data_IF_550722143227
#
_entry.id   IF_550722143227
#
_cell.length_a   1.000
_cell.length_b   1.000
_cell.length_c   1.000
_cell.angle_alpha   90.00
_cell.angle_beta   90.00
_cell.angle_gamma   90.00
#
_symmetry.space_group_name_H-M   'P 1'
#
loop_
_entity.id
_entity.type
_entity.pdbx_description
1 polymer ?
#
# COMPACT_ATOMS: atom_id res chain seq x y z
N UNK A 1 -20.24 6.39 -27.20
CA UNK A 1 -20.02 6.35 -25.61
C UNK A 1 -18.63 6.29 -25.04
N UNK A 2 -18.58 7.04 -24.46
CA UNK A 2 -17.04 6.79 -23.51
C UNK A 2 -16.75 6.07 -22.97
N UNK A 3 -15.91 5.34 -23.28
CA UNK A 3 -15.40 3.88 -22.04
C UNK A 3 -14.71 4.06 -21.04
N UNK A 4 -13.40 5.09 -21.10
CA UNK A 4 -12.74 5.08 -20.17
C UNK A 4 -12.34 6.81 -19.97
N UNK A 5 -12.43 7.28 -18.83
CA UNK A 5 -11.97 8.46 -18.64
C UNK A 5 -10.80 8.31 -18.20
N UNK A 6 -9.59 8.81 -18.81
CA UNK A 6 -8.40 8.86 -18.18
C UNK A 6 -7.99 10.20 -16.88
N UNK A 7 -7.49 10.16 -15.57
CA UNK A 7 -7.41 11.07 -15.11
C UNK A 7 -6.03 11.42 -14.88
N UNK A 8 -5.28 12.40 -15.26
CA UNK A 8 -4.18 12.53 -15.15
C UNK A 8 -4.35 13.92 -14.29
N UNK A 9 -3.47 13.66 -12.68
CA UNK A 9 -3.14 14.67 -12.36
C UNK A 9 -1.95 15.35 -12.07
N UNK A 10 -1.67 16.64 -12.02
CA UNK A 10 -0.29 17.37 -12.91
C UNK A 10 0.24 18.61 -12.28
N UNK A 11 1.39 17.93 -11.59
CA UNK A 11 2.16 19.44 -10.77
C UNK A 11 3.35 19.24 -10.71
N UNK A 12 4.06 20.15 -11.38
CA UNK A 12 5.43 20.69 -11.93
C UNK A 12 6.06 19.37 -12.43
N UNK A 13 5.79 19.15 -13.61
CA UNK A 13 6.06 17.47 -14.08
C UNK A 13 6.73 17.86 -15.77
N UNK A 14 6.94 19.16 -16.00
CA UNK A 14 7.10 19.77 -17.47
C UNK A 14 8.13 18.50 -18.48
N UNK A 15 9.27 17.90 -18.20
CA UNK A 15 10.08 17.36 -18.19
C UNK A 15 9.51 15.96 -18.84
N UNK A 16 8.45 15.74 -18.74
CA UNK A 16 7.76 14.17 -18.38
C UNK A 16 6.53 14.21 -18.97
N UNK A 17 5.47 15.02 -18.42
CA UNK A 17 4.37 15.47 -19.22
C UNK A 17 3.91 14.99 -21.10
N UNK A 18 4.90 15.25 -21.80
CA UNK A 18 4.50 15.56 -22.75
C UNK A 18 4.56 13.92 -23.18
N UNK A 19 5.13 13.00 -22.90
CA UNK A 19 5.95 11.65 -22.87
C UNK A 19 4.44 11.02 -22.42
N UNK A 20 4.02 11.13 -21.53
CA UNK A 20 2.48 10.78 -20.62
C UNK A 20 1.62 11.14 -21.68
N UNK A 21 1.37 12.78 -22.46
CA UNK A 21 0.46 13.05 -22.96
C UNK A 21 0.32 12.27 -23.78
N UNK A 22 1.54 11.86 -24.93
CA UNK A 22 1.17 11.30 -26.25
C UNK A 22 1.08 9.97 -26.07
N UNK A 23 1.11 8.92 -24.87
CA UNK A 23 1.19 8.02 -24.71
C UNK A 23 0.03 7.38 -24.56
N UNK A 24 -0.99 8.61 -23.80
CA UNK A 24 -2.28 7.96 -24.02
C UNK A 24 -3.14 8.22 -25.04
N UNK A 25 -2.65 9.98 -26.05
CA UNK A 25 -3.56 9.75 -26.99
C UNK A 25 -3.52 9.35 -27.88
N UNK A 26 -2.03 8.21 -28.20
CA UNK A 26 -1.96 7.48 -29.00
C UNK A 26 -2.52 5.91 -28.71
N UNK A 27 -3.17 5.82 -28.10
CA UNK A 27 -4.08 4.40 -27.21
C UNK A 27 -4.98 3.50 -28.61
N UNK A 28 -5.01 2.51 -28.73
CA UNK A 28 -5.24 2.03 -29.74
C UNK A 28 -7.31 2.14 -29.58
N UNK A 29 -7.78 1.86 -28.06
CA UNK A 29 -8.99 2.45 -27.33
C UNK A 29 -9.38 4.07 -27.87
N UNK A 30 -10.14 4.50 -28.91
CA UNK A 30 -10.08 6.00 -28.96
C UNK A 30 -11.50 6.68 -28.09
N UNK A 31 -12.16 5.50 -27.82
CA UNK A 31 -13.37 6.02 -27.12
C UNK A 31 -13.11 6.53 -25.61
N UNK A 32 -12.09 7.44 -25.66
CA UNK A 32 -11.61 8.02 -24.15
C UNK A 32 -11.86 9.43 -24.07
N UNK A 33 -11.96 9.91 -22.81
CA UNK A 33 -11.55 11.41 -22.65
C UNK A 33 -10.51 11.55 -21.64
N UNK A 34 -9.72 12.43 -21.56
CA UNK A 34 -8.29 12.44 -20.75
C UNK A 34 -8.52 14.04 -19.80
N UNK A 35 -8.61 13.96 -18.60
CA UNK A 35 -9.03 14.74 -17.58
C UNK A 35 -7.85 14.82 -17.25
N UNK A 36 -7.19 16.10 -17.69
CA UNK A 36 -6.33 16.28 -16.74
C UNK A 36 -5.96 17.74 -16.01
N UNK A 37 -5.61 17.46 -14.39
CA UNK A 37 -6.04 18.03 -13.32
C UNK A 37 -4.57 18.91 -13.20
N UNK A 38 -4.26 20.15 -13.28
CA UNK A 38 -3.35 20.94 -13.23
C UNK A 38 -3.51 21.18 -11.56
N UNK A 39 -2.67 21.17 -10.76
CA UNK A 39 -2.60 21.78 -9.58
C UNK A 39 -2.11 22.79 -8.94
N UNK A 40 -2.29 24.08 -10.03
CA UNK A 40 -1.45 25.07 -9.79
C UNK A 40 -0.13 24.68 -9.90
N UNK A 41 0.44 24.10 -10.87
CA UNK A 41 1.88 24.43 -11.68
C UNK A 41 2.31 25.31 -11.99
N UNK A 42 3.55 25.45 -11.15
CA UNK A 42 4.50 26.85 -11.29
C UNK A 42 6.13 27.03 -12.44
N UNK A 43 5.71 25.54 -13.13
CA UNK A 43 6.78 25.27 -14.36
C UNK A 43 5.49 25.66 -15.83
N UNK A 44 6.34 24.78 -16.93
CA UNK A 44 5.74 25.03 -17.86
C UNK A 44 4.60 23.59 -17.97
N UNK A 45 4.60 23.12 -16.96
CA UNK A 45 3.27 22.07 -17.26
C UNK A 45 1.90 22.79 -17.87
N UNK A 46 1.56 23.92 -17.28
CA UNK A 46 0.14 24.03 -17.78
C UNK A 46 -0.07 24.23 -19.30
N UNK A 47 1.32 25.08 -19.78
CA UNK A 47 1.60 25.83 -20.95
C UNK A 47 1.38 24.42 -22.26
N UNK A 48 2.14 23.66 -21.65
CA UNK A 48 2.04 22.04 -22.10
C UNK A 48 0.66 21.93 -22.33
N UNK A 49 -0.12 21.35 -21.23
CA UNK A 49 -1.25 21.24 -21.03
C UNK A 49 -2.42 22.16 -22.12
N UNK A 50 -2.33 23.47 -22.49
CA UNK A 50 -2.76 23.93 -23.19
C UNK A 50 -2.59 23.95 -24.87
N UNK A 51 -1.22 23.62 -25.06
CA UNK A 51 -0.86 22.94 -26.28
C UNK A 51 -1.38 21.88 -26.74
N UNK A 52 -1.06 21.03 -25.79
CA UNK A 52 -2.28 19.38 -25.87
C UNK A 52 -3.51 19.33 -26.23
N UNK A 53 -4.46 20.22 -25.83
CA UNK A 53 -5.60 20.40 -25.58
C UNK A 53 -6.30 21.02 -27.04
N UNK A 54 -5.26 21.74 -27.23
CA UNK A 54 -5.58 22.42 -29.08
C UNK A 54 -5.67 21.13 -30.11
N UNK A 55 -4.39 20.56 -29.77
CA UNK A 55 -4.41 19.39 -31.11
C UNK A 55 -5.17 18.31 -30.31
N UNK A 56 -5.74 17.58 -29.14
CA UNK A 56 -6.56 16.73 -29.02
C UNK A 56 -8.25 17.38 -28.49
N UNK A 57 -8.83 17.19 -29.31
CA UNK A 57 -10.28 17.06 -28.69
C UNK A 57 -10.83 16.53 -27.13
N UNK A 58 -10.31 15.26 -27.01
CA UNK A 58 -10.56 14.42 -26.09
C UNK A 58 -10.13 14.80 -24.66
N UNK A 59 -9.24 16.24 -24.67
CA UNK A 59 -8.28 16.73 -23.88
C UNK A 59 -9.29 17.24 -22.69
N UNK A 60 -9.44 17.43 -21.75
CA UNK A 60 -10.34 18.53 -20.82
C UNK A 60 -9.50 18.76 -19.59
N UNK A 61 -8.90 20.63 -19.74
CA UNK A 61 -8.42 20.76 -18.30
C UNK A 61 -9.15 21.67 -17.40
N UNK A 62 -8.84 21.27 -16.12
CA UNK A 62 -9.27 21.59 -14.78
C UNK A 62 -8.13 22.31 -14.49
N UNK A 63 -8.29 23.39 -14.39
CA UNK A 63 -6.65 24.04 -13.26
C UNK A 63 -7.63 24.80 -11.70
N UNK A 64 -6.57 24.20 -10.66
CA UNK A 64 -6.58 24.37 -8.93
C UNK A 64 -6.22 26.17 -9.40
N UNK A 65 -7.03 26.90 -8.88
CA UNK A 65 -6.04 28.42 -7.92
C UNK A 65 -5.30 28.10 -6.94
N UNK A 66 -4.90 26.97 -6.69
CA UNK A 66 -3.88 26.81 -5.22
C UNK A 66 -3.71 25.09 -5.44
N UNK A 67 -2.18 24.82 -5.15
CA UNK A 67 -1.85 23.60 -4.98
C UNK A 67 -2.76 23.02 -3.60
N UNK A 68 -3.28 21.48 -3.55
CA UNK A 68 -4.45 20.78 -3.17
C UNK A 68 -3.78 19.28 -3.08
N UNK A 69 -3.35 18.94 -3.68
CA UNK A 69 -2.49 17.50 -3.89
C UNK A 69 -3.09 16.60 -4.50
N UNK A 70 -2.73 15.72 -4.56
CA UNK A 70 -2.89 14.32 -5.52
C UNK A 70 -4.31 13.74 -5.12
N UNK A 71 -4.89 13.63 -4.06
CA UNK A 71 -6.43 12.92 -3.43
C UNK A 71 -7.22 13.95 -4.30
N UNK A 72 -7.20 15.31 -3.71
CA UNK A 72 -7.89 16.58 -4.32
C UNK A 72 -8.40 16.38 -6.07
N UNK A 73 -7.31 15.99 -6.28
CA UNK A 73 -7.54 16.29 -7.80
C UNK A 73 -8.17 15.06 -8.72
N UNK A 74 -7.44 13.38 -8.07
CA UNK A 74 -7.95 12.43 -8.13
C UNK A 74 -9.60 12.18 -8.03
N UNK A 75 -9.71 12.91 -6.80
CA UNK A 75 -11.62 13.68 -6.44
C UNK A 75 -11.97 14.18 -7.72
N UNK A 76 -11.57 14.94 -7.80
CA UNK A 76 -12.59 16.16 -8.95
C UNK A 76 -11.95 15.22 -10.02
N UNK A 77 -11.56 14.37 -10.74
CA UNK A 77 -11.15 13.43 -11.74
C UNK A 77 -12.50 12.61 -11.91
N UNK A 78 -12.82 12.24 -10.82
CA UNK A 78 -13.76 11.44 -10.41
C UNK A 78 -15.01 11.48 -10.37
N UNK A 79 -15.23 12.87 -10.11
CA UNK A 79 -16.31 13.45 -10.13
C UNK A 79 -16.81 13.96 -11.63
N UNK A 80 -16.16 14.48 -12.13
CA UNK A 80 -16.44 15.21 -13.86
C UNK A 80 -15.97 13.94 -14.38
N UNK A 81 -15.70 12.92 -14.50
CA UNK A 81 -15.75 11.46 -15.63
C UNK A 81 -17.04 11.32 -16.06
N UNK A 82 -17.13 10.56 -17.28
CA UNK A 82 -17.85 10.51 -18.26
C UNK A 82 -17.68 9.24 -18.83
N UNK A 83 -16.43 8.53 -18.57
CA UNK A 83 -16.69 7.31 -19.14
C UNK A 83 -16.94 5.81 -18.35
N UNK A 84 -17.45 4.78 -18.81
CA UNK A 84 -17.93 3.91 -18.20
C UNK A 84 -17.15 3.11 -16.85
N UNK A 85 -15.39 3.42 -17.30
CA UNK A 85 -14.54 3.37 -16.23
C UNK A 85 -14.05 4.41 -16.28
N UNK A 86 -12.80 4.42 -15.21
CA UNK A 86 -11.77 5.40 -14.74
C UNK A 86 -10.47 4.71 -14.48
N UNK A 87 -9.34 5.33 -15.28
CA UNK A 87 -8.00 5.17 -15.34
C UNK A 87 -7.21 6.14 -14.70
N UNK A 88 -6.62 6.01 -13.39
CA UNK A 88 -5.81 6.85 -13.11
C UNK A 88 -4.42 6.51 -13.43
N UNK A 89 -3.35 7.99 -14.35
CA UNK A 89 -2.12 7.71 -14.88
C UNK A 89 -1.49 8.95 -14.42
N UNK A 90 -0.48 8.76 -13.76
CA UNK A 90 0.38 10.02 -13.48
C UNK A 90 1.40 10.39 -14.37
N UNK A 91 1.41 11.86 -13.95
CA UNK A 91 1.99 12.69 -15.22
C UNK A 91 3.35 12.30 -15.65
N UNK A 92 4.03 11.84 -14.68
CA UNK A 92 5.31 11.81 -14.77
C UNK A 92 5.73 9.88 -15.37
N UNK A 93 4.70 9.21 -15.51
CA UNK A 93 4.63 7.84 -16.04
C UNK A 93 4.21 7.87 -17.82
N UNK A 94 3.72 6.70 -17.99
CA UNK A 94 3.34 6.60 -19.35
C UNK A 94 3.32 4.86 -19.81
N UNK A 95 2.23 4.74 -20.34
CA UNK A 95 1.91 3.61 -21.11
C UNK A 95 1.86 3.14 -22.02
N UNK A 96 1.91 1.78 -22.38
CA UNK A 96 1.68 1.12 -23.75
C UNK A 96 0.88 1.34 -24.66
N UNK A 97 0.72 1.33 -26.34
CA UNK A 97 -0.64 1.97 -26.69
C UNK A 97 -2.14 1.15 -26.83
N UNK A 98 -1.96 -0.18 -25.93
CA UNK A 98 -2.66 -0.72 -25.81
C UNK A 98 -2.79 -1.20 -24.77
N UNK A 99 -2.59 -0.24 -23.76
CA UNK A 99 -2.63 -0.61 -22.55
C UNK A 99 -4.74 -0.30 -22.09
N UNK A 100 -5.09 0.44 -22.47
CA UNK A 100 -6.76 1.06 -21.91
C UNK A 100 -7.42 -0.20 -22.86
N UNK A 101 -7.50 -0.34 -23.76
CA UNK A 101 -7.89 -1.19 -24.35
C UNK A 101 -7.78 -2.70 -24.06
N UNK A 102 -6.49 -3.58 -23.63
CA UNK A 102 -6.80 -4.71 -22.96
C UNK A 102 -7.32 -4.23 -21.66
N UNK A 103 -7.03 -3.63 -20.79
CA UNK A 103 -7.77 -3.49 -19.92
C UNK A 103 -9.19 -3.30 -19.85
N UNK A 104 -9.98 -2.46 -20.84
CA UNK A 104 -11.69 -2.59 -20.85
C UNK A 104 -11.45 -4.00 -21.72
N UNK A 105 -11.07 -4.40 -22.33
CA UNK A 105 -11.50 -5.56 -22.92
C UNK A 105 -11.52 -7.16 -21.52
N UNK A 106 -11.08 -6.89 -20.66
CA UNK A 106 -10.29 -7.93 -19.42
C UNK A 106 -11.96 -7.49 -18.77
N UNK A 107 -11.95 -5.85 -18.53
CA UNK A 107 -13.43 -5.37 -17.52
C UNK A 107 -14.74 -5.99 -18.18
N UNK A 108 -14.43 -5.73 -19.84
CA UNK A 108 -16.12 -6.25 -20.52
C UNK A 108 -16.15 -7.89 -20.05
N UNK A 109 -15.28 -8.84 -20.21
CA UNK A 109 -15.22 -10.20 -20.15
C UNK A 109 -15.42 -11.14 -18.76
N UNK A 110 -15.37 -10.19 -17.86
CA UNK A 110 -15.04 -10.39 -16.45
C UNK A 110 -16.34 -9.56 -15.73
N UNK A 111 -16.68 -8.63 -16.09
CA UNK A 111 -17.92 -7.54 -16.07
C UNK A 111 -17.31 -6.64 -14.82
N UNK A 112 -15.82 -6.61 -14.27
CA UNK A 112 -14.82 -6.60 -13.39
C UNK A 112 -15.27 -5.26 -13.39
N UNK A 113 -15.46 -4.92 -11.87
CA UNK A 113 -15.22 -3.75 -10.71
C UNK A 113 -14.11 -3.17 -10.77
N UNK A 114 -13.00 -3.89 -11.06
CA UNK A 114 -11.70 -3.64 -11.07
C UNK A 114 -10.86 -4.28 -11.77
N UNK A 115 -10.32 -3.89 -12.70
CA UNK A 115 -8.98 -4.11 -13.44
C UNK A 115 -7.67 -4.12 -13.30
N UNK A 116 -6.61 -5.24 -12.57
CA UNK A 116 -5.27 -5.00 -12.43
C UNK A 116 -4.09 -5.01 -13.70
N UNK A 117 -3.21 -4.37 -13.89
CA UNK A 117 -2.41 -4.56 -14.78
C UNK A 117 -1.56 -5.56 -13.71
N UNK A 118 -0.58 -6.61 -14.22
CA UNK A 118 0.33 -7.30 -13.85
C UNK A 118 1.43 -7.29 -14.45
N UNK A 119 1.96 -6.00 -15.62
CA UNK A 119 2.99 -6.00 -16.06
C UNK A 119 3.10 -4.95 -15.63
N UNK A 120 3.55 -4.25 -14.75
CA UNK A 120 4.78 -3.09 -14.60
C UNK A 120 6.08 -3.11 -14.93
N UNK A 121 6.41 -1.90 -15.35
CA UNK A 121 7.77 -1.81 -15.83
C UNK A 121 8.24 -0.84 -14.87
N UNK A 122 9.71 -0.64 -14.25
CA UNK A 122 10.57 0.64 -13.36
C UNK A 122 11.41 0.85 -14.45
N UNK A 123 11.28 1.77 -15.46
CA UNK A 123 11.59 2.80 -16.10
C UNK A 123 12.64 4.02 -15.39
N UNK A 124 14.27 3.60 -15.37
CA UNK A 124 15.30 4.87 -14.88
C UNK A 124 15.69 5.75 -15.54
N UNK A 125 15.08 7.07 -15.38
CA UNK A 125 15.18 7.99 -16.01
C UNK A 125 17.16 8.67 -16.46
N UNK A 126 17.74 8.16 -15.14
CA UNK A 126 18.91 8.95 -15.25
C UNK A 126 20.41 7.73 -16.06
N UNK A 127 19.88 6.63 -15.97
CA UNK A 127 20.35 5.53 -16.97
C UNK A 127 19.57 4.74 -18.09
N UNK A 128 18.18 5.32 -18.28
CA UNK A 128 17.18 4.91 -19.60
C UNK A 128 17.22 3.14 -19.87
N UNK A 129 17.18 2.75 -18.71
CA UNK A 129 16.90 1.53 -18.74
C UNK A 129 15.47 0.80 -17.83
N UNK A 130 15.10 -0.20 -18.39
CA UNK A 130 13.45 -0.56 -18.12
C UNK A 130 13.94 -1.89 -17.66
N UNK A 131 13.30 -2.03 -16.52
CA UNK A 131 13.33 -3.68 -15.86
C UNK A 131 11.77 -3.49 -15.54
N UNK A 132 11.87 -5.20 -15.53
CA UNK A 132 10.43 -5.52 -15.25
C UNK A 132 10.20 -5.52 -13.61
N UNK A 133 8.89 -5.02 -13.21
CA UNK A 133 8.88 -5.02 -11.91
C UNK A 133 8.61 -6.52 -11.78
N UNK A 134 9.20 -7.29 -10.79
CA UNK A 134 9.16 -8.70 -10.52
C UNK A 134 8.44 -9.25 -9.49
N UNK A 135 7.50 -9.78 -10.08
CA UNK A 135 6.19 -10.12 -9.42
C UNK A 135 5.71 -11.85 -9.39
N UNK A 136 5.96 -12.50 -8.79
CA UNK A 136 4.88 -13.65 -9.09
C UNK A 136 3.83 -13.66 -9.16
N UNK A 137 3.27 -13.46 -10.46
CA UNK A 137 2.24 -13.17 -11.20
C UNK A 137 2.16 -14.31 -12.42
N UNK A 138 0.77 -15.13 -12.12
CA UNK A 138 0.32 -15.56 -13.55
C UNK A 138 0.52 -15.40 -14.34
N UNK A 139 1.46 -15.67 -15.36
CA UNK A 139 1.48 -15.10 -16.97
C UNK A 139 -0.03 -15.15 -18.00
N UNK A 140 -1.03 -15.39 -17.09
CA UNK A 140 -2.12 -15.46 -18.41
C UNK A 140 -3.15 -14.14 -17.70
N UNK A 141 -4.25 -13.67 -18.40
CA UNK A 141 -5.27 -13.16 -17.50
C UNK A 141 -6.54 -14.00 -16.98
N UNK A 142 -6.85 -13.16 -15.56
CA UNK A 142 -7.82 -13.97 -14.60
C UNK A 142 -8.43 -13.54 -14.11
N UNK A 143 -10.06 -13.57 -13.16
CA UNK A 143 -10.48 -13.43 -12.49
C UNK A 143 -10.22 -13.92 -10.97
N UNK A 144 -10.74 -13.13 -9.94
CA UNK A 144 -10.51 -13.44 -8.59
C UNK A 144 -11.37 -13.07 -7.65
N UNK A 145 -11.92 -13.77 -6.90
CA UNK A 145 -12.79 -13.71 -5.82
C UNK A 145 -11.53 -12.62 -4.77
N UNK A 146 -11.84 -11.59 -4.20
CA UNK A 146 -11.16 -11.04 -3.53
C UNK A 146 -11.32 -10.84 -2.18
N UNK A 147 -10.64 -11.10 -1.16
CA UNK A 147 -11.13 -10.36 0.17
C UNK A 147 -10.00 -9.58 0.98
N UNK A 148 -10.10 -9.16 1.67
CA UNK A 148 -8.81 -8.12 2.50
C UNK A 148 -7.84 -8.94 2.42
N UNK A 149 -7.51 -9.74 2.73
CA UNK A 149 -6.76 -11.10 3.62
C UNK A 149 -5.28 -10.28 2.10
N UNK A 150 -5.82 -10.51 0.96
CA UNK A 150 -5.21 -10.55 -0.32
C UNK A 150 -4.68 -9.69 -0.62
N UNK A 151 -5.10 -8.27 0.15
CA UNK A 151 -4.14 -6.67 0.50
C UNK A 151 -2.55 -6.87 1.18
N UNK A 152 -1.96 -7.41 0.16
CA UNK A 152 -0.57 -6.94 0.56
C UNK A 152 0.52 -6.44 -0.71
N UNK A 153 1.38 -6.84 -0.04
CA UNK A 153 3.32 -6.65 -1.22
C UNK A 153 3.41 -7.68 -1.66
N UNK A 154 1.97 -7.59 -2.97
CA UNK A 154 2.35 -8.12 -3.86
C UNK A 154 3.35 -9.76 -4.02
N UNK A 155 3.59 -9.91 -2.96
CA UNK A 155 4.51 -11.41 -2.83
C UNK A 155 3.58 -12.92 -3.52
N UNK A 156 2.38 -12.45 -3.52
CA UNK A 156 1.42 -13.53 -4.18
C UNK A 156 0.56 -13.23 -5.23
N UNK A 157 0.50 -14.33 -6.30
CA UNK A 157 -0.62 -14.52 -7.46
C UNK A 157 -2.06 -13.97 -7.53
N UNK A 158 -2.08 -13.72 -6.05
CA UNK A 158 -3.55 -12.87 -5.51
C UNK A 158 -3.32 -11.97 -4.58
N UNK A 159 -2.24 -11.11 -5.26
CA UNK A 159 -1.66 -9.48 -4.68
C UNK A 159 -1.84 -7.90 -5.05
N UNK A 160 -2.68 -7.22 -4.32
CA UNK A 160 -3.03 -6.25 -5.15
C UNK A 160 -2.29 -5.14 -4.33
N UNK A 161 -1.67 -4.31 -5.13
CA UNK A 161 -0.58 -3.25 -4.43
C UNK A 161 -1.66 -2.38 -4.21
N UNK A 162 -1.48 -1.41 -3.46
CA UNK A 162 -2.72 -0.15 -2.76
C UNK A 162 -1.91 0.84 -4.52
N UNK A 163 -1.19 0.57 -5.11
CA UNK A 163 -1.09 1.72 -6.06
C UNK A 163 -2.29 1.73 -7.10
N UNK A 164 -3.02 3.28 -7.09
CA UNK A 164 -3.94 3.47 -7.79
C UNK A 164 -3.67 3.80 -9.24
N UNK A 165 -2.62 3.68 -10.04
CA UNK A 165 -2.35 4.08 -11.67
C UNK A 165 -2.51 2.75 -12.11
N UNK A 166 -2.10 1.82 -11.74
CA UNK A 166 -1.72 0.71 -12.42
C UNK A 166 -3.40 -0.36 -12.92
N UNK A 167 -4.68 0.35 -12.44
CA UNK A 167 -5.86 -0.11 -12.61
C UNK A 167 -6.62 0.68 -13.28
N UNK A 168 -7.74 0.33 -14.00
CA UNK A 168 -8.86 0.38 -14.15
C UNK A 168 -10.12 0.23 -13.04
N UNK A 169 -11.06 1.17 -13.29
CA UNK A 169 -12.13 1.05 -12.02
C UNK A 169 -13.49 1.32 -12.75
N UNK A 170 -14.63 0.58 -12.25
CA UNK A 170 -15.89 1.06 -12.88
C UNK A 170 -16.36 1.61 -11.96
N UNK A 171 -16.85 3.38 -12.59
CA UNK A 171 -16.87 4.65 -12.19
C UNK A 171 -18.14 4.65 -11.51
N UNK A 172 -19.20 3.86 -11.73
CA UNK A 172 -20.56 3.71 -10.81
C UNK A 172 -20.00 2.52 -9.63
N UNK A 173 -19.36 1.61 -9.50
CA UNK A 173 -18.43 1.16 -8.27
C UNK A 173 -18.56 2.40 -7.10
N UNK A 174 -17.16 3.05 -7.68
CA UNK A 174 -16.76 4.09 -7.00
C UNK A 174 -18.02 5.35 -6.42
N UNK A 175 -19.04 5.39 -7.40
CA UNK A 175 -19.65 6.57 -6.89
C UNK A 175 -20.93 5.95 -5.75
N UNK A 176 -21.34 4.37 -6.58
CA UNK A 176 -22.61 4.09 -5.77
C UNK A 176 -21.75 3.60 -4.33
N UNK A 177 -20.86 3.68 -3.77
CA UNK A 177 -19.90 3.35 -3.00
C UNK A 177 -19.40 4.21 -1.80
N UNK A 178 -19.67 5.23 -2.52
CA UNK A 178 -19.05 6.75 -2.28
C UNK A 178 -17.15 6.66 -1.98
N UNK A 179 -16.68 6.07 -2.71
CA UNK A 179 -15.04 5.95 -2.44
C UNK A 179 -14.21 6.74 -3.11
N UNK A 180 -13.92 7.81 -2.34
CA UNK A 180 -13.03 9.31 -2.76
C UNK A 180 -11.92 8.94 -1.99
N UNK A 181 -10.77 9.55 -2.42
CA UNK A 181 -9.43 9.83 -1.82
C UNK A 181 -9.71 10.91 -0.34
N UNK A 182 -8.52 10.83 0.39
CA UNK A 182 -8.47 11.89 1.29
C UNK A 182 -8.15 13.20 0.54
N UNK A 183 -8.63 14.45 0.76
CA UNK A 183 -7.83 16.16 0.18
C UNK A 183 -6.99 15.94 1.18
N UNK A 184 -5.99 15.32 1.41
CA UNK A 184 -4.66 16.57 2.08
C UNK A 184 -3.45 16.35 1.21
N UNK A 185 -3.14 17.88 1.33
CA UNK A 185 -2.12 18.83 0.39
C UNK A 185 -0.60 17.76 0.15
N UNK A 186 -0.22 17.09 1.49
CA UNK A 186 1.06 16.32 1.47
C UNK A 186 0.66 14.82 2.00
N UNK A 187 0.44 14.09 1.20
CA UNK A 187 -0.36 12.86 1.51
C UNK A 187 0.84 11.64 0.82
N UNK A 188 0.99 10.75 2.44
CA UNK A 188 1.73 9.43 2.16
C UNK A 188 0.83 8.15 2.53
N UNK A 189 0.52 7.63 1.62
CA UNK A 189 -0.31 5.95 2.14
C UNK A 189 -2.01 6.40 1.49
N UNK A 190 -2.34 7.40 0.74
CA UNK A 190 -3.84 7.63 0.13
C UNK A 190 -3.95 6.76 -0.57
N UNK A 191 -3.24 5.84 -1.64
CA UNK A 191 -3.42 4.37 -1.92
C UNK A 191 -3.95 3.89 -1.39
N UNK A 192 -2.97 3.37 -0.35
CA UNK A 192 -3.15 2.30 0.79
C UNK A 192 -4.47 2.46 1.72
N UNK A 193 -5.31 3.87 2.18
CA UNK A 193 -6.46 4.15 2.45
C UNK A 193 -7.72 3.70 1.41
N UNK A 194 -7.15 4.31 0.13
CA UNK A 194 -8.53 4.61 -0.46
C UNK A 194 -8.51 2.61 -0.88
N UNK A 195 -7.51 2.33 -1.23
CA UNK A 195 -7.64 0.45 -1.36
C UNK A 195 -8.25 -0.29 -0.43
N UNK A 196 -8.24 -0.07 0.64
CA UNK A 196 -8.43 -0.94 2.11
C UNK A 196 -9.95 -0.65 2.17
N UNK A 197 -10.62 0.61 1.88
CA UNK A 197 -11.88 0.95 1.85
C UNK A 197 -12.80 1.02 0.93
N UNK A 198 -12.22 0.44 -0.17
CA UNK A 198 -12.73 0.10 -1.66
C UNK A 198 -13.07 -1.32 -1.41
N UNK A 199 -12.08 -2.30 -0.81
CA UNK A 199 -11.78 -3.68 -0.48
C UNK A 199 -13.05 -4.49 0.30
N UNK A 200 -13.76 -3.35 1.45
CA UNK A 200 -14.87 -3.46 2.15
C UNK A 200 -16.03 -3.68 1.31
N UNK A 201 -16.39 -3.23 -0.11
CA UNK A 201 -17.05 -3.48 -1.18
C UNK A 201 -17.04 -4.39 -1.86
N UNK A 202 -16.23 -5.32 -1.13
CA UNK A 202 -16.32 -6.98 -1.95
C UNK A 202 -16.01 -6.92 -3.67
N UNK A 203 -15.15 -6.03 -4.22
CA UNK A 203 -15.34 -5.62 -5.88
C UNK A 203 -15.00 -6.97 -6.28
N UNK A 204 -15.87 -6.79 -7.73
CA UNK A 204 -15.20 -8.11 -8.51
C UNK A 204 -13.70 -7.78 -9.43
N UNK A 205 -12.96 -8.17 -8.58
CA UNK A 205 -11.38 -8.01 -9.49
C UNK A 205 -11.14 -9.30 -10.56
N UNK A 206 -10.24 -8.76 -11.46
CA UNK A 206 -9.56 -9.11 -12.59
C UNK A 206 -8.24 -8.78 -12.84
N UNK A 207 -7.48 -9.71 -13.46
CA UNK A 207 -6.00 -9.28 -13.46
C UNK A 207 -5.88 -9.38 -15.03
N UNK A 208 -4.92 -8.43 -15.79
CA UNK A 208 -4.62 -8.29 -17.06
C UNK A 208 -3.10 -9.01 -17.18
N UNK A 209 -2.56 -9.42 -17.73
CA UNK A 209 -1.02 -9.57 -18.53
C UNK A 209 -0.66 -9.08 -19.37
N UNK A 210 -1.24 -7.95 -20.54
CA UNK A 210 -0.80 -7.63 -21.26
C UNK A 210 -0.42 -6.43 -21.57
N UNK A 211 -1.65 -5.52 -20.84
CA UNK A 211 -1.52 -4.42 -20.52
C UNK A 211 -0.28 -3.62 -20.31
N UNK A 212 0.76 -2.72 -20.47
CA UNK A 212 1.89 -2.62 -20.04
C UNK A 212 2.16 -1.02 -19.35
N UNK A 213 2.56 -0.88 -18.34
CA UNK A 213 2.51 0.54 -17.61
C UNK A 213 4.25 0.59 -16.82
N UNK A 214 4.36 1.85 -17.44
CA UNK A 214 5.92 1.98 -17.37
C UNK A 214 6.14 3.06 -16.44
N UNK A 215 6.52 2.97 -14.98
CA UNK A 215 6.37 3.26 -13.66
C UNK A 215 8.05 4.26 -14.16
N UNK A 216 8.06 5.25 -13.92
CA UNK A 216 9.31 6.51 -14.36
C UNK A 216 9.73 6.65 -12.78
N UNK A 217 10.96 6.51 -13.01
CA UNK A 217 11.79 6.46 -11.51
C UNK A 217 12.32 7.93 -11.80
N UNK A 218 13.11 8.83 -11.22
CA UNK A 218 13.62 10.32 -11.31
C UNK A 218 13.83 10.85 -10.28
N UNK A 219 14.89 11.62 -9.55
CA UNK A 219 15.17 12.16 -8.90
C UNK A 219 14.33 13.18 -8.53
N UNK A 220 13.55 14.03 -8.76
CA UNK A 220 12.37 14.83 -8.65
C UNK A 220 10.76 13.77 -8.21
N UNK A 221 10.90 12.65 -8.52
CA UNK A 221 9.79 11.35 -7.96
C UNK A 221 9.11 11.36 -6.37
N UNK A 222 8.17 11.93 -6.23
CA UNK A 222 7.62 11.62 -5.09
C UNK A 222 8.38 10.87 -4.06
N UNK A 223 8.31 9.71 -4.18
CA UNK A 223 8.76 8.28 -3.75
C UNK A 223 10.24 8.31 -3.09
N UNK A 224 10.99 9.80 -4.01
CA UNK A 224 12.38 10.25 -3.68
C UNK A 224 12.62 11.23 -3.17
N UNK A 225 11.87 12.28 -3.01
CA UNK A 225 11.54 13.55 -2.39
C UNK A 225 10.66 13.82 -0.86
N UNK A 226 9.89 12.79 -0.80
CA UNK A 226 8.88 12.93 0.32
C UNK A 226 9.94 12.55 1.37
N UNK A 227 9.58 13.46 2.57
CA UNK A 227 10.42 13.45 3.44
C UNK A 227 10.35 12.36 4.50
N UNK A 228 11.30 11.39 4.82
CA UNK A 228 10.66 9.88 5.43
C UNK A 228 10.98 10.42 7.08
N UNK A 229 10.43 11.21 6.81
CA UNK A 229 10.44 12.33 8.98
C UNK A 229 9.41 11.88 9.58
N UNK A 230 9.22 12.59 10.45
CA UNK A 230 8.25 12.12 11.16
C UNK A 230 6.58 12.77 10.97
N UNK A 231 6.39 13.89 10.06
CA UNK A 231 5.32 14.70 9.39
C UNK A 231 4.95 13.42 8.58
N UNK A 232 5.36 12.73 7.72
CA UNK A 232 5.33 11.87 6.79
C UNK A 232 4.60 10.50 7.43
N UNK A 233 5.31 10.15 8.32
CA UNK A 233 4.78 9.35 8.97
C UNK A 233 3.24 9.17 10.01
N UNK A 234 2.98 10.65 10.58
CA UNK A 234 1.87 10.82 10.77
C UNK A 234 0.75 11.09 9.54
N UNK A 235 1.03 11.42 8.69
CA UNK A 235 0.19 11.60 7.94
C UNK A 235 -0.24 10.14 7.69
N UNK A 236 0.62 9.11 7.36
CA UNK A 236 0.61 7.39 6.82
C UNK A 236 -0.64 6.84 8.34
N UNK A 237 -0.05 7.35 9.58
CA UNK A 237 -1.44 6.93 10.29
C UNK A 237 -2.58 7.92 10.03
N UNK A 238 -2.60 9.30 10.00
CA UNK A 238 -4.03 9.87 9.96
C UNK A 238 -4.95 8.93 8.82
N UNK A 239 -4.38 8.61 7.83
CA UNK A 239 -4.58 8.03 6.59
C UNK A 239 -5.05 6.89 6.60
N UNK A 240 -4.59 5.84 7.52
CA UNK A 240 -4.92 4.71 8.12
C UNK A 240 -5.82 4.29 9.17
N UNK A 241 -5.90 5.87 9.86
CA UNK A 241 -7.04 6.36 11.37
C UNK A 241 -8.35 6.11 10.36
N UNK A 242 -8.29 6.92 9.34
CA UNK A 242 -9.34 7.01 8.27
C UNK A 242 -10.00 5.74 7.69
N UNK A 243 -9.42 4.85 7.56
CA UNK A 243 -9.60 3.54 6.65
C UNK A 243 -10.07 2.73 8.30
N UNK A 244 -9.67 3.31 9.33
CA UNK A 244 -10.05 2.16 10.35
C UNK A 244 -11.67 3.12 10.80
N UNK A 245 -11.94 4.33 10.33
CA UNK A 245 -12.99 4.48 11.31
C UNK A 245 -14.33 4.13 10.54
N UNK A 246 -13.71 4.62 8.53
CA UNK A 246 -14.63 4.05 8.27
C UNK A 246 -15.04 2.85 8.31
N UNK A 247 -14.25 1.62 8.61
CA UNK A 247 -14.48 0.01 8.75
C UNK A 247 -15.39 0.00 10.41
N UNK A 248 -14.94 1.12 11.13
CA UNK A 248 -15.92 0.99 12.39
C UNK A 248 -17.25 1.59 11.75
N UNK A 249 -17.71 2.51 11.58
CA UNK A 249 -19.00 3.14 11.53
C UNK A 249 -19.74 2.09 10.19
N UNK A 250 -19.01 1.48 9.41
CA UNK A 250 -19.63 1.21 7.96
C UNK A 250 -19.94 -0.54 7.90
N UNK A 251 -18.42 -0.85 8.08
CA UNK A 251 -18.29 -2.39 8.71
C UNK A 251 -18.02 -2.80 9.50
N UNK A 252 -18.39 -2.76 11.14
CA UNK A 252 -17.37 -3.48 12.14
C UNK A 252 -17.32 -4.57 12.34
N UNK A 253 -18.06 -5.58 11.48
CA UNK A 253 -17.77 -7.01 11.29
C UNK A 253 -16.53 -7.44 10.99
N UNK A 254 -15.85 -6.58 10.01
CA UNK A 254 -14.94 -7.01 9.59
C UNK A 254 -13.90 -6.11 9.95
N UNK A 255 -13.71 -5.37 11.28
CA UNK A 255 -12.59 -5.00 11.98
C UNK A 255 -11.31 -6.02 12.22
N UNK A 256 -12.09 -7.01 12.89
CA UNK A 256 -10.77 -7.98 13.25
C UNK A 256 -9.87 -8.24 12.34
N UNK A 257 -10.87 -8.47 10.76
CA UNK A 257 -10.10 -8.78 9.62
C UNK A 257 -8.88 -7.74 9.11
N UNK A 258 -9.34 -6.39 9.26
CA UNK A 258 -8.67 -5.54 8.51
C UNK A 258 -7.76 -4.99 9.51
N UNK A 259 -7.60 -4.61 10.78
CA UNK A 259 -6.61 -4.61 11.84
C UNK A 259 -5.46 -4.72 11.70
N UNK A 260 -5.12 -5.79 11.28
CA UNK A 260 -3.85 -6.62 10.80
C UNK A 260 -3.17 -5.34 9.68
N UNK A 261 -4.05 -5.36 8.65
CA UNK A 261 -3.69 -4.91 7.26
C UNK A 261 -3.55 -3.62 7.69
N UNK A 262 -4.00 -2.94 8.44
CA UNK A 262 -3.84 -0.96 8.80
C UNK A 262 -2.64 -0.85 9.48
N UNK A 263 -2.23 -2.15 10.20
CA UNK A 263 -1.13 -2.24 11.49
C UNK A 263 0.64 -2.19 10.38
N UNK A 264 0.76 -3.06 9.28
CA UNK A 264 1.29 -3.33 8.96
C UNK A 264 2.28 -2.65 7.93
N UNK A 265 1.86 -1.38 7.08
CA UNK A 265 2.38 -0.42 6.29
C UNK A 265 2.80 1.04 7.84
N UNK A 266 1.90 1.05 9.20
CA UNK A 266 2.58 1.60 10.25
C UNK A 266 3.72 1.20 11.00
N UNK A 267 3.59 0.41 10.76
CA UNK A 267 4.80 -0.99 11.54
C UNK A 267 6.49 -0.69 10.42
N UNK A 268 5.88 -0.85 8.85
CA UNK A 268 7.38 -1.17 8.47
C UNK A 268 7.25 0.61 8.08
N UNK A 269 6.83 1.89 8.12
CA UNK A 269 7.30 2.92 8.03
C UNK A 269 8.24 3.07 9.35
N UNK A 270 7.21 2.94 11.05
CA UNK A 270 8.36 3.13 11.91
C UNK A 270 9.76 2.63 12.04
N UNK A 271 9.63 1.35 11.69
CA UNK A 271 10.79 0.48 11.52
C UNK A 271 12.09 0.83 11.02
N UNK A 272 11.17 1.45 9.33
CA UNK A 272 12.39 2.32 8.14
C UNK A 272 12.63 3.75 8.80
N UNK A 273 12.31 4.46 10.04
CA UNK A 273 12.48 5.59 10.16
C UNK A 273 13.99 5.38 11.40
N UNK A 274 14.48 6.74 11.06
CA UNK A 274 15.77 6.99 11.64
C UNK A 274 15.39 6.95 13.75
N UNK A 275 16.44 6.60 14.22
CA UNK A 275 16.36 6.32 15.81
C UNK A 275 15.75 7.82 16.13
N UNK A 276 16.11 8.96 15.94
CA UNK A 276 15.62 9.88 16.88
C UNK A 276 13.73 10.16 16.09
N UNK A 277 13.51 9.82 14.59
CA UNK A 277 12.16 9.74 14.31
C UNK A 277 11.67 9.06 14.99
N UNK A 278 11.53 7.79 15.41
CA UNK A 278 11.14 6.60 16.31
C UNK A 278 11.08 6.74 17.61
N UNK A 279 11.95 7.90 17.80
CA UNK A 279 11.80 8.40 19.31
C UNK A 279 10.61 9.30 19.14
N UNK A 280 10.20 9.88 18.66
CA UNK A 280 9.18 11.05 18.75
C UNK A 280 7.80 10.66 17.75
N UNK A 281 7.66 9.62 17.40
CA UNK A 281 6.67 8.61 16.62
C UNK A 281 6.24 7.40 17.58
N UNK A 282 6.80 6.99 18.75
CA UNK A 282 6.51 5.84 19.55
C UNK A 282 5.12 6.25 19.84
N UNK A 283 4.68 7.43 20.20
CA UNK A 283 3.37 7.77 20.63
C UNK A 283 2.26 7.99 19.87
N UNK A 284 2.17 8.05 18.60
CA UNK A 284 1.34 7.88 17.88
C UNK A 284 1.16 6.58 17.28
N UNK A 285 1.81 5.53 17.16
CA UNK A 285 2.10 4.01 16.97
C UNK A 285 1.32 3.75 18.45
N UNK A 286 1.94 3.76 19.50
CA UNK A 286 1.06 3.26 20.39
C UNK A 286 -0.20 3.47 20.65
N UNK A 287 -0.60 5.09 20.17
CA UNK A 287 -2.14 5.44 20.18
C UNK A 287 -2.52 4.69 18.93
N UNK A 288 -2.41 4.91 17.91
CA UNK A 288 -2.69 3.72 16.92
C UNK A 288 -3.08 2.45 17.16
N UNK A 289 -2.03 1.80 17.66
CA UNK A 289 -1.91 0.31 18.23
C UNK A 289 -2.92 -0.08 19.44
N UNK A 290 -3.18 1.05 20.12
CA UNK A 290 -4.53 0.84 20.98
C UNK A 290 -5.88 1.01 20.06
N UNK A 291 -5.88 1.67 19.06
CA UNK A 291 -7.16 1.58 18.70
C UNK A 291 -7.85 0.97 17.81
N UNK A 292 -6.81 -0.36 17.28
CA UNK A 292 -6.86 -1.56 16.36
C UNK A 292 -7.24 -2.72 17.93
N UNK A 293 -7.44 -3.95 17.25
CA UNK A 293 -7.14 -5.29 17.77
C UNK A 293 -7.00 -6.29 16.45
N UNK A 294 -6.20 -6.59 16.85
CA UNK A 294 -5.06 -7.66 16.27
C UNK A 294 -5.79 -9.09 16.31
N UNK A 295 -7.00 -9.87 16.13
CA UNK A 295 -7.09 -11.19 16.29
C UNK A 295 -6.12 -12.08 15.20
N UNK A 296 -5.20 -13.03 15.87
CA UNK A 296 -4.38 -13.38 15.67
C UNK A 296 -4.68 -14.72 14.49
N UNK A 297 -5.93 -15.40 14.75
CA UNK A 297 -7.02 -15.63 13.59
C UNK A 297 -6.72 -15.48 11.95
N UNK A 298 -6.16 -14.12 12.00
CA UNK A 298 -5.66 -13.56 10.66
C UNK A 298 -4.35 -12.98 10.22
N UNK A 299 -3.66 -13.45 11.48
CA UNK A 299 -2.13 -13.70 11.09
C UNK A 299 -1.37 -14.64 10.54
N UNK A 300 -0.63 -14.96 9.37
CA UNK A 300 0.09 -16.12 8.97
C UNK A 300 1.00 -15.99 10.27
N UNK A 301 0.86 -17.32 10.95
CA UNK A 301 1.57 -17.17 12.00
C UNK A 301 2.96 -17.77 11.68
N UNK A 302 3.15 -18.92 10.43
CA UNK A 302 3.98 -19.60 9.86
C UNK A 302 4.84 -18.15 8.93
N UNK A 303 4.79 -17.28 8.86
CA UNK A 303 4.87 -16.30 7.43
C UNK A 303 5.91 -15.67 9.00
N UNK A 304 7.65 -15.81 9.01
CA UNK A 304 7.96 -14.77 9.29
C UNK A 304 7.91 -13.54 9.04
N UNK A 305 7.72 -12.63 7.61
CA UNK A 305 7.14 -11.42 7.94
C UNK A 305 5.87 -11.28 8.70
N UNK A 306 4.73 -11.78 8.57
CA UNK A 306 3.65 -11.74 8.94
C UNK A 306 3.30 -11.56 10.19
N UNK A 307 3.95 -12.54 11.44
CA UNK A 307 4.40 -12.81 12.70
C UNK A 307 5.63 -11.47 13.33
N UNK A 308 6.51 -11.42 13.00
CA UNK A 308 7.01 -10.49 13.45
C UNK A 308 6.27 -8.77 13.13
N UNK A 309 5.48 -8.44 12.53
CA UNK A 309 4.85 -7.25 12.56
C UNK A 309 3.85 -7.61 13.75
N UNK A 310 3.34 -8.93 14.12
CA UNK A 310 2.16 -9.15 14.91
C UNK A 310 2.59 -9.02 15.88
N UNK A 311 4.13 -9.70 16.43
CA UNK A 311 4.92 -9.35 17.48
C UNK A 311 5.35 -7.96 18.20
N UNK A 312 5.36 -7.22 16.82
CA UNK A 312 5.29 -6.24 17.21
C UNK A 312 4.64 -5.20 17.87
N UNK A 313 3.29 -5.25 17.27
CA UNK A 313 2.16 -5.03 17.69
C UNK A 313 2.01 -5.09 19.25
N UNK A 314 2.12 -6.40 19.75
CA UNK A 314 2.35 -6.97 20.91
C UNK A 314 2.95 -5.76 21.95
N UNK A 315 4.53 -6.24 21.29
CA UNK A 315 5.63 -5.23 22.14
C UNK A 315 5.10 -3.59 22.52
N UNK A 316 5.24 -3.00 21.65
CA UNK A 316 4.27 -1.51 21.40
C UNK A 316 3.68 -1.22 22.32
N UNK A 317 2.36 -1.95 22.31
CA UNK A 317 0.99 -2.01 23.09
C UNK A 317 1.55 -2.31 24.39
N UNK A 318 2.17 -3.38 25.04
CA UNK A 318 2.70 -3.40 26.36
C UNK A 318 3.30 -2.08 26.79
N UNK A 319 4.39 -1.41 26.16
CA UNK A 319 5.58 -0.47 26.38
C UNK A 319 4.96 0.69 27.04
N UNK A 320 5.22 0.67 27.92
CA UNK A 320 4.62 2.32 28.98
C UNK A 320 5.53 3.69 27.97
N UNK A 321 6.92 3.62 27.30
CA UNK A 321 7.39 4.84 26.73
C UNK A 321 8.40 3.91 25.65
N UNK A 322 9.31 4.68 24.88
CA UNK A 322 10.35 3.79 23.82
C UNK A 322 11.07 3.34 24.74
N UNK A 323 11.73 3.74 25.87
CA UNK A 323 13.02 3.20 26.47
C UNK A 323 12.21 1.41 26.86
N UNK A 324 11.27 1.26 27.46
CA UNK A 324 10.39 -0.02 27.44
C UNK A 324 10.23 -0.92 26.50
N UNK A 325 10.10 -0.03 24.99
CA UNK A 325 9.84 -0.56 23.97
C UNK A 325 11.57 -1.31 23.31
N UNK A 326 12.10 -0.70 23.37
CA UNK A 326 13.65 -0.92 22.97
C UNK A 326 14.11 -1.79 24.06
N UNK A 327 13.83 -1.93 25.51
CA UNK A 327 13.88 -3.11 26.58
C UNK A 327 13.31 -4.57 26.28
N UNK A 328 11.92 -4.52 25.83
CA UNK A 328 11.61 -5.41 25.50
C UNK A 328 11.49 -6.08 23.53
N UNK A 329 12.03 -5.37 22.73
CA UNK A 329 12.65 -5.83 21.81
C UNK A 329 13.54 -6.30 21.82
N UNK A 330 14.50 -5.95 22.61
CA UNK A 330 15.82 -6.85 22.91
C UNK A 330 15.68 -8.32 23.27
N UNK A 331 14.77 -7.85 24.46
CA UNK A 331 14.39 -9.24 25.43
C UNK A 331 14.05 -10.37 24.57
N UNK A 332 13.20 -10.10 23.82
CA UNK A 332 12.43 -11.17 22.84
C UNK A 332 13.37 -11.35 21.80
N UNK A 333 13.94 -10.82 20.89
CA UNK A 333 15.15 -11.17 19.81
C UNK A 333 15.85 -12.23 21.20
N UNK A 334 16.44 -11.99 22.19
CA UNK A 334 17.43 -12.84 22.90
C UNK A 334 16.63 -14.18 23.33
N UNK A 335 15.35 -14.57 23.56
CA UNK A 335 14.28 -15.37 24.10
C UNK A 335 14.46 -15.97 22.41
N UNK A 336 13.80 -15.55 21.79
CA UNK A 336 14.24 -16.21 20.01
C UNK A 336 15.13 -16.92 19.88
N UNK A 337 16.22 -16.10 20.03
CA UNK A 337 17.48 -16.83 19.80
C UNK A 337 17.90 -17.99 20.44
N UNK A 338 17.68 -17.64 21.99
CA UNK A 338 17.60 -19.12 22.92
C UNK A 338 16.59 -20.56 22.03
N UNK A 339 15.41 -19.62 21.89
CA UNK A 339 14.58 -20.94 21.47
C UNK A 339 14.84 -21.43 19.85
N UNK A 340 15.62 -20.98 19.57
CA UNK A 340 16.48 -21.34 17.86
C UNK A 340 17.69 -22.61 18.32
N UNK A 341 18.23 -21.91 19.14
CA UNK A 341 19.27 -22.49 19.86
C UNK A 341 19.33 -23.96 20.47
N UNK A 342 18.19 -23.79 21.45
CA UNK A 342 16.94 -25.25 21.88
C UNK A 342 16.58 -25.73 20.90
N UNK A 343 16.20 -25.44 19.93
CA UNK A 343 15.36 -26.39 18.59
C UNK A 343 16.50 -26.69 17.64
N UNK A 344 17.53 -26.02 17.84
CA UNK A 344 18.88 -26.96 17.09
C UNK A 344 19.30 -27.86 17.69
N UNK A 345 19.90 -27.66 19.13
CA UNK A 345 20.47 -28.64 19.90
C UNK A 345 19.71 -30.29 20.38
N UNK A 346 19.29 -31.10 19.06
CA UNK A 346 18.64 -32.15 19.39
C UNK A 346 19.24 -32.83 20.82
N UNK A 347 20.01 -32.61 21.56
CA UNK A 347 20.67 -33.35 22.77
C UNK A 347 20.95 -32.16 23.46
N UNK A 348 20.23 -31.78 25.03
CA UNK A 348 20.99 -31.52 26.20
C UNK A 348 20.66 -29.70 25.92
N UNK A 349 19.71 -29.17 26.78
CA UNK A 349 20.02 -28.46 27.62
C UNK A 349 18.46 -27.92 27.93
N UNK A 350 17.96 -28.62 29.09
CA UNK A 350 16.94 -28.36 29.79
C UNK A 350 17.15 -26.83 30.56
N UNK A 351 16.42 -25.56 30.09
CA UNK A 351 16.78 -24.66 30.56
C UNK A 351 15.84 -24.20 31.26
N UNK A 352 14.81 -24.66 31.83
CA UNK A 352 13.65 -25.14 32.82
C UNK A 352 13.25 -26.68 32.96
N UNK A 353 13.23 -26.99 34.45
CA UNK A 353 13.19 -28.23 35.22
C UNK A 353 12.76 -28.46 36.43
N UNK A 354 12.11 -29.45 36.96
CA UNK A 354 12.06 -29.45 37.68
C UNK A 354 11.79 -31.14 37.98
N UNK A 355 13.06 -32.10 38.67
CA UNK A 355 13.17 -33.26 38.97
C UNK A 355 13.07 -33.57 40.94
N UNK A 356 11.99 -34.43 41.09
CA UNK A 356 11.94 -34.42 42.41
C UNK A 356 11.88 -35.89 42.57
N UNK A 357 12.92 -35.97 43.51
CA UNK A 357 13.37 -37.47 43.87
C UNK A 357 13.26 -38.10 45.12
N UNK A 358 13.84 -39.33 45.80
CA UNK A 358 13.86 -39.15 47.35
C UNK A 358 14.21 -38.81 48.10
N UNK A 359 15.74 -38.57 47.61
CA UNK A 359 16.86 -37.83 48.55
C UNK A 359 17.10 -36.36 48.07
N UNK A 360 16.60 -35.50 46.55
CA UNK A 360 17.07 -34.54 46.15
C UNK A 360 15.52 -33.98 45.66
N UNK A 361 15.76 -32.60 45.41
CA UNK A 361 15.22 -31.57 44.69
C UNK A 361 15.80 -30.74 43.75
N UNK A 362 15.57 -31.25 42.63
CA UNK A 362 16.43 -30.20 41.70
C UNK A 362 15.93 -29.47 40.73
N UNK A 363 16.31 -28.36 40.83
CA UNK A 363 15.66 -27.23 40.19
C UNK A 363 16.55 -27.03 39.12
N UNK A 364 16.19 -26.73 37.52
CA UNK A 364 17.57 -26.31 36.33
C UNK A 364 16.73 -25.16 35.99
N UNK A 365 17.11 -23.71 36.35
CA UNK A 365 16.90 -22.43 35.76
C UNK A 365 17.91 -22.01 34.94
N UNK A 366 17.78 -21.82 33.46
CA UNK A 366 18.95 -21.21 32.67
C UNK A 366 19.90 -21.91 32.63
N UNK A 367 19.53 -23.45 32.40
CA UNK A 367 21.05 -24.30 32.84
C UNK A 367 21.82 -24.70 33.59
N UNK A 368 21.67 -23.82 34.64
CA UNK A 368 22.01 -24.37 36.10
C UNK A 368 21.05 -24.82 37.35
N UNK A 369 22.01 -26.32 37.39
CA UNK A 369 21.21 -27.35 38.03
C UNK A 369 21.18 -27.02 39.83
N UNK A 370 20.65 -26.81 40.06
CA UNK A 370 20.22 -26.31 41.96
C UNK A 370 19.86 -27.74 42.12
N UNK A 371 20.54 -28.37 43.34
CA UNK A 371 20.08 -29.79 43.94
C UNK A 371 19.95 -29.26 45.79
N UNK A 372 18.63 -29.15 45.97
CA UNK A 372 18.50 -29.44 47.36
C UNK A 372 18.15 -30.74 48.18
N UNK A 373 19.03 -31.22 48.75
CA UNK A 373 18.67 -32.59 50.06
C UNK A 373 18.18 -32.37 50.82
N UNK A 374 17.05 -33.21 50.21
CA UNK A 374 15.61 -33.08 51.47
C UNK A 374 15.76 -33.77 52.77
N UNK A 375 15.73 -32.92 53.91
CA UNK A 375 15.68 -33.25 55.29
C UNK A 375 15.11 -34.82 56.01
#
# INVERSE_FOLDING_TARGET
MIKISVIVPVYNVENYLRECLESIINQTLKEIEILCIDDCSTDNSYSILEEYAKKDNRIILIKNLENKGGGYNRNIGIKEARGEYISFIDSDDYVLKDYLENLYNTAKKYDSDIVNTLNIKTYIEETKKTYKFDFNFKNEEFESEWNLRDIENLSSYNSVAPYVWNKLYKKSFLLNNKIYFLEYKVSTAEDADFTIRLMAHKPRISFNNKSIYFYRKHQTSLTSTVDKGVESATNAINHLSNALLYYTENFPNFLPEVSFKLWVPVINFFNASSFSDKFKLFDYIKSFSKKIFIDPKFVNMESTYEYSRYIAYLIIRASENYDKYLLYTNLYSDISLIKGDINRSSNWFRLFGINNTKEYLTIILFGIKISIKKA
#
